data_IF_808212452921
#
_entry.id   IF_808212452921
#
_cell.length_a   1.000
_cell.length_b   1.000
_cell.length_c   1.000
_cell.angle_alpha   90.00
_cell.angle_beta   90.00
_cell.angle_gamma   90.00
#
_symmetry.space_group_name_H-M   'P 1'
#
loop_
_entity.id
_entity.type
_entity.pdbx_description
1 polymer ?
#
# COMPACT_ATOMS: atom_id res chain seq x y z
N UNK A 1 2.16 22.82 7.88
CA UNK A 1 2.98 21.92 6.26
C UNK A 1 2.08 20.87 6.02
N UNK A 2 0.65 20.97 5.28
CA UNK A 2 -0.04 19.85 4.50
C UNK A 2 0.28 19.15 3.34
N UNK A 3 -0.11 18.24 3.12
CA UNK A 3 0.14 17.10 2.16
C UNK A 3 0.16 17.87 0.89
N UNK A 4 -1.12 18.60 0.76
CA UNK A 4 -0.95 19.42 -1.08
C UNK A 4 0.30 20.38 -0.85
N UNK A 5 1.20 20.63 -0.48
CA UNK A 5 2.65 21.96 -0.02
C UNK A 5 3.59 20.76 -1.15
N UNK A 6 3.40 19.63 -1.04
CA UNK A 6 4.98 18.91 -1.20
C UNK A 6 4.51 18.60 -3.04
N UNK A 7 5.58 18.93 -3.81
CA UNK A 7 5.40 18.71 -4.51
C UNK A 7 6.00 17.48 -5.50
N UNK A 8 5.87 16.77 -6.57
CA UNK A 8 6.28 15.23 -6.63
C UNK A 8 8.04 15.81 -7.68
N UNK A 9 9.02 15.10 -7.25
CA UNK A 9 10.41 15.83 -7.84
C UNK A 9 9.63 15.91 -9.12
N UNK A 10 9.58 16.47 -10.13
CA UNK A 10 10.08 15.86 -11.58
C UNK A 10 10.75 15.09 -12.42
N UNK A 11 11.16 15.04 -13.51
CA UNK A 11 12.53 14.21 -13.94
C UNK A 11 13.47 14.75 -13.95
N UNK A 12 13.45 16.45 -14.13
CA UNK A 12 14.58 16.76 -13.90
C UNK A 12 15.48 17.21 -12.77
N UNK A 13 14.57 17.07 -11.56
CA UNK A 13 15.37 17.03 -10.11
C UNK A 13 15.88 15.25 -9.56
N UNK A 14 15.40 14.63 -10.64
CA UNK A 14 16.03 12.78 -10.33
C UNK A 14 17.38 13.02 -11.15
N UNK A 15 18.48 12.99 -10.69
CA UNK A 15 19.78 12.68 -11.46
C UNK A 15 20.23 11.31 -11.48
N UNK A 16 19.13 10.57 -11.07
CA UNK A 16 19.11 9.10 -11.54
C UNK A 16 17.78 8.60 -11.25
N UNK A 17 17.26 7.40 -12.28
CA UNK A 17 16.22 7.03 -12.93
C UNK A 17 16.03 6.50 -11.34
N UNK A 18 16.86 6.53 -9.86
CA UNK A 18 16.06 5.62 -8.50
C UNK A 18 16.56 6.90 -7.68
N UNK A 19 15.32 7.94 -8.20
CA UNK A 19 15.72 9.11 -7.36
C UNK A 19 15.08 8.56 -6.18
N UNK A 20 15.97 8.88 -4.49
CA UNK A 20 15.72 8.70 -3.01
C UNK A 20 15.24 9.97 -2.62
N UNK A 21 14.41 11.00 -3.07
CA UNK A 21 12.89 11.47 -2.59
C UNK A 21 11.72 11.75 -3.05
N UNK A 22 11.13 11.62 -2.10
CA UNK A 22 9.77 10.91 -2.35
C UNK A 22 9.14 12.20 -2.78
N UNK A 23 9.64 13.64 -2.00
CA UNK A 23 8.99 15.30 -2.33
C UNK A 23 9.62 16.48 -2.22
N UNK A 24 9.31 17.07 -2.43
CA UNK A 24 10.00 18.51 -2.43
C UNK A 24 9.30 19.33 -1.46
N UNK A 25 9.66 20.36 -0.76
CA UNK A 25 8.16 21.66 0.23
C UNK A 25 9.48 22.83 -0.01
N UNK A 26 9.05 23.87 -0.50
CA UNK A 26 8.74 25.17 -0.54
C UNK A 26 8.88 25.80 0.97
N UNK A 27 9.97 26.08 1.93
CA UNK A 27 9.17 26.91 3.19
C UNK A 27 10.12 27.84 3.44
N UNK A 28 9.76 29.50 3.20
CA UNK A 28 10.26 30.53 3.40
C UNK A 28 11.65 31.03 2.68
N UNK A 29 11.52 30.46 1.53
CA UNK A 29 12.38 30.30 0.23
C UNK A 29 13.35 29.53 0.25
N UNK A 30 12.98 28.18 1.40
CA UNK A 30 14.47 27.61 1.11
C UNK A 30 13.42 26.05 0.90
N UNK A 31 14.00 25.32 0.19
CA UNK A 31 13.96 24.05 -0.52
C UNK A 31 14.23 22.85 0.30
N UNK A 32 12.98 22.11 1.27
CA UNK A 32 12.98 20.65 2.26
C UNK A 32 13.17 19.67 1.03
N UNK A 33 13.79 18.50 0.97
CA UNK A 33 13.69 17.47 -0.03
C UNK A 33 13.21 16.58 1.15
N UNK A 34 11.86 15.50 0.85
CA UNK A 34 11.96 14.37 1.34
C UNK A 34 12.16 13.22 1.12
N UNK A 35 13.09 12.89 1.82
CA UNK A 35 13.94 11.73 1.25
C UNK A 35 12.90 10.23 1.29
N UNK A 36 13.11 9.39 0.49
CA UNK A 36 12.64 7.92 0.68
C UNK A 36 13.57 6.91 1.90
N UNK A 37 13.06 7.05 3.45
CA UNK A 37 14.31 6.12 3.93
C UNK A 37 14.08 5.18 3.81
N UNK A 38 12.54 4.07 3.31
CA UNK A 38 12.57 2.97 3.04
C UNK A 38 13.63 2.76 1.97
N UNK A 39 13.96 3.38 0.92
CA UNK A 39 14.65 3.24 -0.23
C UNK A 39 16.16 3.35 0.23
N UNK A 40 16.50 4.10 1.07
CA UNK A 40 17.63 4.41 1.65
C UNK A 40 17.89 3.25 2.20
N UNK A 41 17.27 2.58 3.27
CA UNK A 41 17.59 1.66 4.12
C UNK A 41 17.49 -0.15 3.06
N UNK A 42 16.67 0.27 2.12
CA UNK A 42 16.84 -1.40 1.03
C UNK A 42 17.99 -0.96 0.62
N UNK A 43 18.67 0.31 -0.11
CA UNK A 43 20.12 0.05 -0.73
C UNK A 43 21.31 -0.46 0.45
N UNK A 44 21.03 0.45 1.54
CA UNK A 44 21.80 -0.02 2.29
C UNK A 44 21.97 -1.17 2.90
N UNK A 45 20.71 -2.17 3.30
CA UNK A 45 20.62 -3.21 3.72
C UNK A 45 19.33 -4.17 3.01
N UNK A 46 20.18 -4.48 1.74
CA UNK A 46 18.39 -5.52 0.96
C UNK A 46 18.15 -6.29 1.96
N UNK A 47 18.59 -7.01 2.83
CA UNK A 47 17.62 -7.77 3.79
C UNK A 47 16.62 -7.59 4.74
N UNK A 48 16.63 -6.08 4.98
CA UNK A 48 16.04 -5.41 6.07
C UNK A 48 14.70 -5.21 4.62
N UNK A 49 14.36 -4.92 3.23
CA UNK A 49 13.35 -5.03 2.30
C UNK A 49 12.56 -6.26 2.49
N UNK A 50 11.60 -6.16 1.44
CA UNK A 50 10.70 -7.50 2.32
C UNK A 50 11.18 -8.61 1.87
N UNK A 51 11.35 -9.91 2.37
CA UNK A 51 11.65 -11.07 2.48
C UNK A 51 11.09 -11.74 1.23
N UNK A 52 11.51 -11.87 0.52
CA UNK A 52 10.83 -12.50 -1.51
C UNK A 52 11.55 -13.71 -0.56
N UNK A 53 12.34 -14.15 -0.41
CA UNK A 53 12.58 -15.70 0.19
C UNK A 53 11.77 -16.63 0.98
N UNK A 54 10.65 -15.63 1.62
CA UNK A 54 9.76 -16.35 2.35
C UNK A 54 8.11 -16.78 1.49
N UNK A 55 8.19 -16.13 0.02
CA UNK A 55 7.28 -16.67 -1.05
C UNK A 55 7.89 -17.73 -1.53
N UNK A 56 9.30 -18.05 -2.37
CA UNK A 56 9.45 -19.06 -2.50
C UNK A 56 9.34 -19.80 -1.60
N UNK A 57 9.58 -20.22 -0.07
CA UNK A 57 9.06 -21.65 0.53
C UNK A 57 7.33 -21.96 0.42
N UNK A 58 6.44 -20.66 -0.02
CA UNK A 58 4.97 -20.99 -0.44
C UNK A 58 4.71 -22.51 -1.61
N UNK A 59 6.15 -22.49 -2.44
CA UNK A 59 5.93 -23.46 -3.64
C UNK A 59 4.99 -22.70 -4.43
N UNK A 60 5.07 -24.18 -6.02
CA UNK A 60 4.48 -23.66 -7.23
C UNK A 60 2.75 -23.57 -6.72
N UNK A 61 2.67 -22.47 -7.08
CA UNK A 61 0.79 -21.96 -7.02
C UNK A 61 0.26 -21.94 -8.45
N UNK A 62 -1.20 -22.03 -7.97
CA UNK A 62 -1.97 -21.75 -9.13
C UNK A 62 -2.48 -20.45 -9.59
N UNK A 63 -2.57 -20.21 -10.76
CA UNK A 63 -2.92 -18.48 -11.14
C UNK A 63 -4.29 -18.43 -10.66
N UNK A 64 -4.37 -17.25 -9.83
CA UNK A 64 -5.64 -16.53 -8.87
C UNK A 64 -6.02 -15.41 -9.66
N UNK A 65 -6.97 -15.13 -9.96
CA UNK A 65 -8.05 -14.14 -10.89
C UNK A 65 -8.87 -12.86 -9.65
N UNK A 66 -8.14 -13.32 -8.51
CA UNK A 66 -9.00 -12.49 -7.48
C UNK A 66 -8.82 -11.24 -7.72
N UNK A 67 -9.81 -10.08 -7.49
CA UNK A 67 -9.04 -8.69 -7.60
C UNK A 67 -8.35 -8.16 -6.15
N UNK A 68 -7.29 -7.46 -6.00
CA UNK A 68 -7.09 -7.40 -5.13
C UNK A 68 -6.67 -5.80 -5.16
N UNK A 69 -6.94 -4.78 -4.70
CA UNK A 69 -6.64 -3.35 -4.70
C UNK A 69 -5.66 -3.32 -3.37
N UNK A 70 -4.91 -2.08 -4.40
CA UNK A 70 -3.57 -1.87 -3.13
C UNK A 70 -3.11 -0.29 -3.42
N UNK A 71 -2.73 -0.08 -2.23
CA UNK A 71 -2.56 1.20 -1.87
C UNK A 71 -1.53 1.94 -1.30
N UNK A 72 -0.41 2.06 -1.64
CA UNK A 72 0.55 2.14 -1.25
C UNK A 72 1.09 3.40 -1.90
N UNK A 73 2.01 4.49 -1.41
CA UNK A 73 2.50 5.51 -1.94
C UNK A 73 3.90 5.72 -2.49
N UNK A 74 4.82 4.57 -1.86
CA UNK A 74 5.90 4.24 -1.96
C UNK A 74 5.53 3.07 -3.74
N UNK A 75 6.42 4.15 -4.44
CA UNK A 75 6.70 3.51 -5.77
C UNK A 75 7.17 1.81 -6.00
N UNK A 76 8.24 2.06 -5.29
CA UNK A 76 9.04 0.82 -5.19
C UNK A 76 8.80 -0.16 -4.08
N UNK A 77 7.91 -0.07 -3.24
CA UNK A 77 7.23 -0.85 -2.27
C UNK A 77 5.97 -1.17 -3.11
N UNK A 78 5.32 -0.76 -3.23
CA UNK A 78 4.34 -1.26 -4.41
C UNK A 78 4.91 -1.88 -5.29
N UNK A 79 6.10 -1.92 -6.16
CA UNK A 79 6.19 -2.91 -7.17
C UNK A 79 6.44 -3.96 -6.77
N UNK A 80 7.44 -3.97 -5.11
CA UNK A 80 7.91 -4.69 -4.52
C UNK A 80 6.60 -6.09 -3.73
N UNK A 81 5.21 -5.26 -3.53
CA UNK A 81 4.15 -6.02 -2.92
C UNK A 81 3.82 -6.88 -4.49
N UNK A 82 3.92 -5.99 -5.28
CA UNK A 82 2.82 -6.48 -6.57
C UNK A 82 3.34 -7.92 -7.01
N UNK A 83 4.90 -7.54 -7.32
CA UNK A 83 5.62 -8.52 -7.73
C UNK A 83 5.50 -9.89 -6.70
N UNK A 84 5.59 -9.82 -5.53
CA UNK A 84 5.34 -10.85 -4.65
C UNK A 84 4.36 -11.52 -4.79
N UNK A 85 3.39 -10.50 -4.78
CA UNK A 85 1.91 -11.36 -4.91
C UNK A 85 1.52 -12.11 -6.55
N UNK A 86 2.49 -11.58 -7.30
CA UNK A 86 2.36 -12.30 -8.65
C UNK A 86 3.16 -13.52 -8.76
N UNK A 87 4.44 -13.82 -7.99
CA UNK A 87 5.02 -14.89 -7.54
C UNK A 87 3.99 -15.76 -6.77
N UNK A 88 3.15 -15.38 -6.02
CA UNK A 88 2.45 -16.19 -5.61
C UNK A 88 1.10 -16.45 -6.10
N UNK A 89 0.75 -15.73 -6.90
CA UNK A 89 -0.17 -16.52 -8.22
C UNK A 89 -0.92 -15.58 -8.28
N UNK A 90 -1.36 -14.69 -7.45
CA UNK A 90 -2.06 -13.20 -8.08
C UNK A 90 -2.49 -12.39 -8.75
N UNK A 91 -2.80 -13.11 -10.22
CA UNK A 91 -2.51 -11.80 -11.14
C UNK A 91 -3.19 -10.56 -11.29
N UNK A 92 -4.90 -10.64 -11.12
CA UNK A 92 -5.85 -9.26 -11.07
C UNK A 92 -5.23 -8.24 -9.91
N UNK A 93 -4.17 -7.40 -9.97
CA UNK A 93 -4.24 -6.43 -9.40
C UNK A 93 -4.11 -4.96 -9.74
N UNK A 94 -4.81 -4.15 -8.94
CA UNK A 94 -5.14 -2.67 -8.58
C UNK A 94 -4.40 -2.60 -8.08
N UNK A 95 -3.81 -1.03 -8.33
CA UNK A 95 -2.81 -0.33 -8.15
C UNK A 95 -3.59 0.87 -7.87
N UNK A 96 -3.56 1.75 -6.27
CA UNK A 96 -3.29 3.02 -5.98
C UNK A 96 -2.02 3.88 -5.56
N UNK A 97 -2.00 5.32 -5.72
CA UNK A 97 -0.89 5.50 -4.95
C UNK A 97 -0.98 6.40 -3.67
N UNK A 98 -2.31 6.08 -3.20
CA UNK A 98 -2.48 7.33 -2.13
C UNK A 98 -4.21 6.12 -1.71
N UNK A 99 -4.70 6.36 -0.28
CA UNK A 99 -6.12 6.20 -0.18
C UNK A 99 -7.23 7.03 -0.72
N UNK A 100 -6.69 8.00 -1.41
CA UNK A 100 -7.82 8.60 -1.92
C UNK A 100 -7.93 8.21 -3.28
N UNK A 101 -7.35 8.00 -4.67
CA UNK A 101 -7.20 7.03 -5.43
C UNK A 101 -8.01 5.38 -5.19
N UNK A 102 -7.54 4.84 -4.50
CA UNK A 102 -8.06 3.40 -3.58
C UNK A 102 -9.50 3.62 -3.75
N UNK A 103 -10.08 4.76 -2.66
CA UNK A 103 -11.25 5.27 -2.60
C UNK A 103 -11.98 5.72 -3.73
N UNK A 104 -11.84 6.43 -4.55
CA UNK A 104 -12.68 6.62 -6.37
C UNK A 104 -12.78 5.24 -6.89
N UNK A 105 -11.48 4.47 -7.05
CA UNK A 105 -11.85 3.48 -7.96
C UNK A 105 -12.59 2.38 -7.24
N UNK A 106 -13.01 2.35 -5.86
CA UNK A 106 -13.95 1.72 -4.99
C UNK A 106 -15.59 2.30 -5.53
N UNK A 107 -15.33 3.77 -5.30
CA UNK A 107 -16.79 4.20 -5.44
C UNK A 107 -16.54 4.04 -6.98
N UNK A 108 -16.04 4.70 -7.73
CA UNK A 108 -16.14 3.93 -9.06
C UNK A 108 -17.18 2.29 -9.89
N UNK A 109 -16.36 1.39 -9.10
CA UNK A 109 -16.92 -0.26 -8.78
C UNK A 109 -18.36 0.12 -8.29
N UNK A 110 -18.41 0.42 -7.53
CA UNK A 110 -19.81 1.01 -6.77
C UNK A 110 -20.88 1.72 -7.75
N UNK A 111 -20.61 2.38 -8.24
CA UNK A 111 -21.61 3.29 -8.97
C UNK A 111 -21.90 2.39 -10.21
N UNK A 112 -20.46 1.67 -11.19
CA UNK A 112 -20.92 0.66 -12.27
C UNK A 112 -21.33 -0.31 -12.28
N UNK A 113 -21.91 -1.02 -10.53
CA UNK A 113 -22.54 -1.94 -10.24
C UNK A 113 -21.52 -3.41 -10.29
N UNK A 114 -19.92 -3.20 -10.27
CA UNK A 114 -19.30 -4.19 -10.29
C UNK A 114 -18.01 -4.43 -9.39
N UNK A 115 -18.56 -3.75 -8.17
CA UNK A 115 -17.72 -3.59 -6.79
C UNK A 115 -17.59 -5.21 -6.73
N UNK A 116 -18.35 -5.73 -6.56
CA UNK A 116 -18.34 -7.73 -6.21
C UNK A 116 -16.90 -8.06 -7.24
N UNK A 117 -16.58 -7.60 -8.17
CA UNK A 117 -16.16 -8.36 -9.14
C UNK A 117 -14.96 -7.53 -9.16
N UNK A 118 -14.15 -6.21 -9.34
CA UNK A 118 -13.47 -5.70 -9.30
C UNK A 118 -12.62 -5.54 -7.98
N UNK A 119 -12.97 -5.59 -7.03
CA UNK A 119 -12.60 -5.28 -5.63
C UNK A 119 -12.77 -6.80 -4.58
N UNK A 120 -11.53 -7.85 -3.76
CA UNK A 120 -12.42 -8.56 -3.37
C UNK A 120 -11.37 -8.30 -1.78
N UNK A 121 -10.19 -7.81 -1.95
CA UNK A 121 -9.47 -7.27 -0.75
C UNK A 121 -8.89 -6.22 -1.10
N UNK A 122 -8.63 -5.30 -0.60
CA UNK A 122 -7.83 -4.33 -0.52
C UNK A 122 -6.80 -4.51 1.26
N UNK A 123 -5.24 -4.01 0.28
CA UNK A 123 -4.52 -3.98 1.10
C UNK A 123 -4.08 -2.52 1.26
N UNK A 124 -3.77 -1.93 2.27
CA UNK A 124 -3.65 -0.18 2.46
C UNK A 124 -2.25 -0.41 3.56
N UNK A 125 -1.57 0.83 2.76
CA UNK A 125 0.03 1.01 3.93
C UNK A 125 -0.82 2.24 4.85
N UNK A 126 -0.35 2.49 6.02
CA UNK A 126 -1.14 3.91 6.91
C UNK A 126 -0.65 5.12 6.31
N UNK A 127 0.64 5.10 6.06
CA UNK A 127 1.30 6.27 5.63
C UNK A 127 1.17 6.73 4.73
N UNK A 128 -0.17 7.46 4.06
CA UNK A 128 0.02 7.74 2.46
C UNK A 128 -0.49 9.17 2.69
N UNK A 129 0.03 10.35 1.37
CA UNK A 129 -0.49 11.60 0.80
C UNK A 129 -2.10 11.41 0.91
N UNK A 130 -2.83 12.92 1.07
CA UNK A 130 -4.14 12.61 0.42
C UNK A 130 -5.38 12.14 1.96
N UNK A 131 -5.08 10.82 1.77
CA UNK A 131 -5.81 9.94 2.67
C UNK A 131 -5.20 8.98 3.15
N UNK A 132 -4.80 8.52 4.38
CA UNK A 132 -4.21 7.72 5.29
C UNK A 132 -5.17 6.27 4.97
N UNK A 133 -4.35 4.96 5.31
CA UNK A 133 -4.61 3.87 5.32
C UNK A 133 -5.80 3.79 6.37
N UNK A 134 -5.80 4.33 7.51
CA UNK A 134 -7.06 4.21 8.65
C UNK A 134 -7.98 4.82 7.87
N UNK A 135 -7.79 6.51 7.46
CA UNK A 135 -9.32 6.85 6.89
C UNK A 135 -9.70 5.91 6.00
N UNK A 136 -9.10 5.34 5.05
CA UNK A 136 -9.46 4.47 4.18
C UNK A 136 -10.34 3.45 4.60
N UNK A 137 -9.94 2.73 5.40
CA UNK A 137 -10.33 1.57 6.43
C UNK A 137 -11.78 1.91 6.68
N UNK A 138 -12.00 3.07 7.28
CA UNK A 138 -12.97 3.66 8.15
C UNK A 138 -14.12 3.63 6.83
N UNK A 139 -13.95 4.23 6.27
CA UNK A 139 -14.37 5.03 4.78
C UNK A 139 -15.46 3.44 4.25
N UNK A 140 -14.41 2.82 4.01
CA UNK A 140 -14.56 1.45 3.38
C UNK A 140 -15.82 0.28 4.44
N UNK A 141 -15.27 0.39 5.46
CA UNK A 141 -16.27 -0.52 6.67
C UNK A 141 -17.22 0.30 6.97
N UNK A 142 -17.75 1.36 7.12
CA UNK A 142 -18.32 2.50 7.36
C UNK A 142 -19.64 2.32 6.26
N UNK A 143 -19.73 1.83 5.03
CA UNK A 143 -20.63 2.33 3.85
C UNK A 143 -20.51 0.77 3.73
N UNK A 144 -22.09 0.32 3.61
CA UNK A 144 -22.97 -0.83 3.49
C UNK A 144 -22.83 -1.75 1.90
N UNK A 145 -22.12 -0.95 1.34
CA UNK A 145 -22.44 -1.84 0.14
C UNK A 145 -20.67 -2.23 0.09
N UNK A 146 -19.44 -1.61 1.21
CA UNK A 146 -18.14 -2.11 0.59
C UNK A 146 -17.40 -2.83 1.84
N UNK A 147 -18.32 -2.61 3.36
CA UNK A 147 -17.94 -3.45 4.63
C UNK A 147 -17.83 -4.80 4.58
N UNK A 148 -17.81 -5.56 3.82
CA UNK A 148 -17.63 -6.81 4.15
C UNK A 148 -16.43 -6.76 3.14
N UNK A 149 -16.05 -5.71 2.35
CA UNK A 149 -14.40 -6.31 1.54
C UNK A 149 -13.74 -6.57 2.80
N UNK A 150 -12.77 -7.59 2.83
CA UNK A 150 -11.59 -8.07 3.64
C UNK A 150 -10.83 -6.22 3.59
N UNK A 151 -9.95 -6.06 4.32
CA UNK A 151 -9.18 -4.75 4.67
C UNK A 151 -8.17 -5.32 5.35
N UNK A 152 -6.77 -5.56 4.54
CA UNK A 152 -5.76 -5.65 5.09
C UNK A 152 -4.25 -4.75 5.38
N UNK A 153 -4.22 -4.16 6.53
CA UNK A 153 -2.73 -2.88 6.69
C UNK A 153 -1.71 -3.64 6.86
N UNK A 154 -1.08 -3.14 5.72
CA UNK A 154 0.43 -3.06 5.44
C UNK A 154 1.30 -2.69 5.98
N UNK A 155 2.12 -2.39 6.91
CA UNK A 155 3.03 -0.99 7.00
C UNK A 155 4.01 -1.42 8.09
N UNK A 156 4.55 -0.23 7.63
CA UNK A 156 6.40 -0.30 8.74
C UNK A 156 5.83 0.08 10.10
N UNK A 157 4.39 1.14 10.27
CA UNK A 157 4.00 1.48 11.65
C UNK A 157 3.60 0.82 12.05
N UNK A 158 3.77 -0.29 12.57
CA UNK A 158 2.95 -1.20 13.41
C UNK A 158 3.43 -1.59 15.18
N UNK A 159 2.96 -0.75 15.78
CA UNK A 159 3.12 -0.38 16.93
C UNK A 159 1.91 -0.65 17.78
N UNK A 160 1.22 -0.80 18.75
CA UNK A 160 0.41 -1.31 19.67
C UNK A 160 -0.71 -0.75 19.39
N UNK A 161 -0.52 0.59 19.17
CA UNK A 161 -1.32 2.14 19.46
C UNK A 161 -2.20 1.86 17.86
N UNK A 162 -1.18 1.93 17.31
CA UNK A 162 -1.53 1.96 15.56
C UNK A 162 -2.46 0.12 15.40
N UNK A 163 -2.25 -0.45 15.61
CA UNK A 163 -2.95 -1.90 16.12
C UNK A 163 -4.35 -1.76 16.49
N UNK A 164 -4.43 -1.38 17.58
CA UNK A 164 -6.06 -0.71 18.19
C UNK A 164 -6.58 -0.06 17.26
N UNK A 165 -6.02 0.93 17.54
CA UNK A 165 -6.68 1.50 16.03
C UNK A 165 -7.62 1.00 15.14
N UNK A 166 -6.64 0.06 14.41
CA UNK A 166 -6.89 -0.13 12.95
C UNK A 166 -7.63 -1.35 13.27
N UNK A 167 -7.82 -2.13 14.34
CA UNK A 167 -8.73 -2.99 15.20
C UNK A 167 -10.29 -2.33 15.43
N UNK A 168 -9.93 -0.99 15.63
CA UNK A 168 -11.56 -0.37 16.34
C UNK A 168 -12.12 0.06 14.85
N UNK A 169 -11.28 0.26 13.76
CA UNK A 169 -11.95 0.64 12.41
C UNK A 169 -12.20 -0.68 11.84
N UNK A 170 -12.13 -1.77 12.32
CA UNK A 170 -12.69 -2.71 11.41
C UNK A 170 -11.70 -3.43 10.35
N UNK A 171 -10.34 -3.18 10.31
CA UNK A 171 -9.15 -4.55 9.55
C UNK A 171 -9.54 -5.47 9.95
N UNK A 172 -9.47 -6.64 9.05
CA UNK A 172 -9.30 -7.73 9.39
C UNK A 172 -8.13 -8.50 9.39
N UNK A 173 -7.27 -7.77 8.97
CA UNK A 173 -5.57 -8.01 9.56
C UNK A 173 -4.71 -6.76 9.37
N UNK A 174 -3.50 -6.93 10.62
CA UNK A 174 -2.46 -6.39 10.24
C UNK A 174 -1.51 -6.06 10.54
N UNK A 175 -0.63 -6.29 9.32
CA UNK A 175 1.33 -6.66 9.31
C UNK A 175 1.94 -5.83 8.84
N UNK A 176 3.40 -5.98 9.64
CA UNK A 176 4.50 -5.37 9.27
C UNK A 176 5.29 -5.46 7.73
N UNK A 177 5.26 -4.91 6.99
CA UNK A 177 6.27 -4.81 5.77
C UNK A 177 6.94 -5.28 5.89
N UNK A 178 8.11 -6.01 6.81
CA UNK A 178 9.45 -6.90 5.84
C UNK A 178 7.92 -8.14 5.73
N UNK A 179 7.31 -8.38 6.80
CA UNK A 179 6.94 -9.87 6.94
C UNK A 179 5.96 -10.05 5.31
N UNK A 180 6.49 -10.17 4.20
CA UNK A 180 5.55 -10.14 3.05
C UNK A 180 5.07 -11.41 2.66
N UNK A 181 5.63 -13.11 3.14
CA UNK A 181 5.09 -14.06 3.24
C UNK A 181 3.78 -14.15 4.25
N UNK A 182 4.14 -13.64 5.16
CA UNK A 182 2.79 -13.63 6.19
C UNK A 182 1.03 -12.93 5.77
N UNK A 183 1.59 -12.04 4.60
CA UNK A 183 0.58 -10.96 4.32
C UNK A 183 -0.08 -12.01 3.13
N UNK A 184 1.18 -13.24 2.17
CA UNK A 184 0.04 -13.72 1.27
C UNK A 184 -0.44 -15.35 1.92
N UNK A 185 0.26 -15.51 3.49
CA UNK A 185 -0.93 -16.75 4.55
C UNK A 185 -2.22 -15.93 4.60
N UNK A 186 -2.57 -15.01 4.94
CA UNK A 186 -3.09 -14.09 5.64
C UNK A 186 -4.34 -13.88 4.24
N UNK A 187 -3.50 -13.43 2.76
CA UNK A 187 -4.62 -13.53 1.53
C UNK A 187 -5.74 -15.12 1.41
N UNK A 188 -4.64 -16.20 1.81
CA UNK A 188 -5.21 -17.13 1.20
C UNK A 188 -6.10 -17.84 2.12
N UNK A 189 -6.58 -17.36 3.14
CA UNK A 189 -7.54 -17.56 4.37
C UNK A 189 -9.01 -17.19 3.97
#
# INVERSE_FOLDING_TARGET
VSWVDIIKPGATVSTTEDGISTGIIKIDGRLIIILDFEKIISDINPETGLKVTEIEALGVRSENEVPILIAEDSALLRKLIVDSLKKSGYENIIKAENGEEAWEYIQKCKANGTLNDDVKLLITDIEMPLMDGHRLTKLVKSDDATKNIPVVIFSSLVNEEMRKKGEDLGADAQLSKPEIGNLVKVIDQ
#
